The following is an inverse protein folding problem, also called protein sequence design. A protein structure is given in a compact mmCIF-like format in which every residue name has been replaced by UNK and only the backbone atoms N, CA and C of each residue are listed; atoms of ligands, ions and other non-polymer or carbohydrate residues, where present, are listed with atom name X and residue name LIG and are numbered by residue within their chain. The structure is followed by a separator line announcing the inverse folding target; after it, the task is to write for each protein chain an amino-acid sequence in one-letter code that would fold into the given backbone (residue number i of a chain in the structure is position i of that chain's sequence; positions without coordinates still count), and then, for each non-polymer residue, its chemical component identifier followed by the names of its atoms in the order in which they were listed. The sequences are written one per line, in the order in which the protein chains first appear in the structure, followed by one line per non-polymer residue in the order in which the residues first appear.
data_IF_363886915091
#
_entry.id   IF_363886915091
#
_cell.length_a   1.000
_cell.length_b   1.000
_cell.length_c   1.000
_cell.angle_alpha   90.00
_cell.angle_beta   90.00
_cell.angle_gamma   90.00
#
_symmetry.space_group_name_H-M   'P 1'
#
loop_
_entity.id
_entity.type
_entity.pdbx_description
1 polymer ?
#
# COMPACT_ATOMS: atom_id res chain seq x y z
N UNK A 1 16.68 -0.99 11.16
CA UNK A 1 17.64 -0.07 10.84
C UNK A 1 17.12 0.81 10.23
N UNK A 2 18.06 2.39 10.79
CA UNK A 2 17.36 3.74 9.93
C UNK A 2 17.19 3.73 9.02
N UNK A 3 18.11 2.57 7.67
CA UNK A 3 17.59 2.95 6.17
C UNK A 3 16.35 2.42 5.60
N UNK A 4 15.98 1.34 6.69
CA UNK A 4 14.61 0.91 6.43
C UNK A 4 13.20 1.56 6.26
N UNK A 5 12.33 1.26 5.44
CA UNK A 5 11.16 1.93 4.81
C UNK A 5 10.53 2.69 6.38
N UNK A 6 10.42 1.66 7.59
CA UNK A 6 10.46 1.95 8.97
C UNK A 6 11.36 3.02 9.98
N UNK A 7 11.98 2.88 9.04
CA UNK A 7 13.18 3.45 10.11
C UNK A 7 13.16 4.80 10.05
N UNK A 8 13.09 5.07 8.09
CA UNK A 8 12.78 6.66 7.77
C UNK A 8 11.51 6.57 8.07
N UNK A 9 10.27 6.35 8.09
CA UNK A 9 9.04 6.69 8.73
C UNK A 9 9.56 7.25 9.93
N UNK A 10 10.09 6.74 10.56
CA UNK A 10 10.11 6.89 12.52
C UNK A 10 10.80 8.14 12.30
N UNK A 11 12.00 8.36 11.81
CA UNK A 11 12.85 9.42 11.96
C UNK A 11 11.81 10.68 11.23
N UNK A 12 11.30 10.43 10.38
CA UNK A 12 10.17 11.71 9.76
C UNK A 12 9.53 11.98 10.31
N UNK A 13 8.48 11.30 10.85
CA UNK A 13 7.14 11.30 11.63
C UNK A 13 6.84 10.94 12.76
N UNK A 14 7.72 10.62 13.75
CA UNK A 14 7.90 9.65 15.33
C UNK A 14 7.29 8.69 15.11
N UNK A 15 6.84 8.27 16.56
CA UNK A 15 6.21 7.17 16.25
C UNK A 15 4.27 7.49 16.43
N UNK A 16 3.71 6.41 15.61
CA UNK A 16 2.54 6.64 15.19
C UNK A 16 1.88 5.42 13.64
N UNK A 17 0.66 5.69 13.40
CA UNK A 17 0.61 4.87 12.51
C UNK A 17 0.40 4.60 10.98
N UNK A 18 1.91 3.90 10.76
CA UNK A 18 2.45 3.67 9.54
C UNK A 18 1.47 3.85 7.87
N UNK A 19 1.06 2.79 7.79
CA UNK A 19 -0.26 2.51 6.47
C UNK A 19 -1.56 2.00 7.24
N UNK A 20 -2.29 2.34 6.72
CA UNK A 20 -3.79 1.17 6.82
C UNK A 20 -3.36 0.34 5.60
N UNK A 21 -4.41 -0.93 6.03
CA UNK A 21 -4.23 -2.42 4.81
C UNK A 21 -5.97 -2.41 5.04
N UNK A 22 -6.04 -2.92 4.09
CA UNK A 22 -7.76 -3.10 3.70
C UNK A 22 -7.54 -4.61 2.72
N UNK A 23 -8.17 -6.11 3.14
CA UNK A 23 -8.46 -7.15 2.15
C UNK A 23 -9.00 -7.03 1.40
N UNK A 24 -8.84 -7.62 -0.10
CA UNK A 24 -9.39 -7.52 -1.08
C UNK A 24 -9.68 -9.22 -1.76
N UNK A 25 -11.05 -9.25 -2.45
CA UNK A 25 -10.63 -9.88 -2.71
C UNK A 25 -10.45 -10.64 -4.17
N UNK A 26 -10.37 -10.03 -5.23
CA UNK A 26 -9.22 -9.36 -6.47
C UNK A 26 -8.49 -8.39 -6.30
N UNK A 27 -6.97 -8.28 -6.30
CA UNK A 27 -6.28 -7.21 -6.47
C UNK A 27 -5.99 -6.90 -7.59
N UNK A 28 -5.71 -7.39 -8.12
CA UNK A 28 -6.00 -7.54 -10.51
C UNK A 28 -6.93 -6.76 -10.48
N UNK A 29 -8.16 -6.75 -10.30
CA UNK A 29 -9.65 -6.09 -10.42
C UNK A 29 -9.78 -4.48 -9.49
N UNK A 30 -8.90 -4.79 -8.13
CA UNK A 30 -8.87 -3.62 -7.49
C UNK A 30 -7.96 -2.56 -8.04
N UNK A 31 -7.02 -3.19 -8.73
CA UNK A 31 -6.22 -2.52 -9.63
C UNK A 31 -6.60 -1.23 -10.92
N UNK A 32 -7.12 -2.23 -11.51
CA UNK A 32 -7.93 -2.00 -12.60
C UNK A 32 -8.86 -0.93 -12.16
N UNK A 33 -9.71 -1.27 -11.52
CA UNK A 33 -10.70 -0.04 -10.52
C UNK A 33 -9.88 1.14 -10.26
N UNK A 34 -9.18 1.04 -9.91
CA UNK A 34 -8.03 1.98 -8.87
C UNK A 34 -7.61 3.30 -10.39
N UNK A 35 -7.65 2.43 -10.99
CA UNK A 35 -6.43 3.18 -12.39
C UNK A 35 -7.56 3.73 -12.93
N UNK A 36 -9.38 3.49 -13.18
CA UNK A 36 -9.85 3.96 -13.97
C UNK A 36 -10.48 5.18 -13.11
N UNK A 37 -10.32 4.95 -11.82
CA UNK A 37 -11.04 6.70 -11.11
C UNK A 37 -9.42 7.18 -10.91
N UNK A 38 -8.73 7.31 -11.85
CA UNK A 38 -7.44 7.96 -11.56
C UNK A 38 -6.68 8.10 -10.00
N UNK A 39 -6.99 7.17 -9.38
CA UNK A 39 -6.24 6.61 -8.14
C UNK A 39 -4.62 6.11 -8.52
N UNK A 40 -3.96 7.25 -8.08
CA UNK A 40 -2.30 6.94 -8.31
C UNK A 40 -2.27 5.13 -7.58
N UNK A 41 -1.82 4.04 -8.11
CA UNK A 41 -1.05 3.23 -7.62
C UNK A 41 0.42 3.41 -7.35
N UNK A 42 1.30 3.00 -6.15
CA UNK A 42 2.87 2.81 -6.06
C UNK A 42 3.03 2.00 -7.12
N UNK A 43 2.34 0.71 -7.57
CA UNK A 43 3.15 -0.43 -8.30
C UNK A 43 1.91 -0.71 -9.33
N UNK A 44 1.95 -0.97 -10.90
CA UNK A 44 1.17 -1.58 -11.35
C UNK A 44 0.79 -2.93 -11.77
N UNK A 45 1.50 -3.50 -10.72
CA UNK A 45 1.66 -5.32 -10.53
C UNK A 45 1.69 -4.98 -8.95
N UNK A 46 0.68 -6.27 -8.43
CA UNK A 46 0.68 -6.88 -7.30
C UNK A 46 2.57 -7.22 -6.87
N UNK A 47 2.79 -7.01 -5.84
CA UNK A 47 3.96 -7.95 -5.22
C UNK A 47 3.96 -8.79 -3.97
N UNK A 48 5.05 -10.35 -4.01
CA UNK A 48 4.30 -11.14 -3.02
C UNK A 48 4.63 -10.65 -1.43
N UNK A 49 3.45 -10.29 -0.34
CA UNK A 49 4.42 -9.70 1.01
C UNK A 49 4.31 -10.86 2.08
N UNK A 50 3.78 -10.44 2.81
CA UNK A 50 3.75 -11.06 4.48
C UNK A 50 3.16 -12.95 3.85
N UNK A 51 3.20 -13.92 4.59
CA UNK A 51 2.77 -15.06 4.33
C UNK A 51 1.91 -15.13 3.10
N UNK A 52 2.59 -14.76 2.02
CA UNK A 52 2.05 -15.34 0.58
C UNK A 52 1.24 -14.27 0.20
N UNK A 53 0.57 -13.27 1.02
CA UNK A 53 -0.18 -12.59 0.36
C UNK A 53 0.23 -11.72 -0.86
N UNK A 54 -0.57 -11.33 -1.82
CA UNK A 54 -0.59 -10.58 -2.79
C UNK A 54 -1.00 -8.74 -2.56
N UNK A 55 0.21 -8.07 -2.48
CA UNK A 55 -0.01 -6.03 -2.51
C UNK A 55 0.33 -5.44 -3.21
N UNK A 56 -0.29 -4.72 -2.84
CA UNK A 56 -0.29 -3.11 -3.76
C UNK A 56 -0.10 -1.53 -2.43
N UNK A 57 0.30 -0.98 -3.42
CA UNK A 57 -0.34 0.26 -2.15
C UNK A 57 -0.31 1.83 -3.16
N UNK A 58 -1.14 2.29 -2.21
CA UNK A 58 -1.59 3.27 -2.93
C UNK A 58 -1.28 4.73 -2.60
N UNK A 59 -0.71 5.66 -4.10
CA UNK A 59 0.32 6.66 -3.33
C UNK A 59 -0.69 7.39 -2.19
N UNK A 60 0.30 8.21 -1.11
CA UNK A 60 -0.77 8.55 0.07
C UNK A 60 -1.66 10.39 -0.77
N UNK A 61 -0.93 10.48 -2.16
CA UNK A 61 -1.61 11.71 -2.66
C UNK A 61 -3.05 11.93 -3.03
N UNK A 62 -3.44 10.65 -3.13
CA UNK A 62 -4.71 10.12 -3.48
C UNK A 62 -5.98 9.75 -2.49
N UNK A 63 -5.39 9.48 -1.15
CA UNK A 63 -5.94 9.32 -0.26
C UNK A 63 -5.38 9.93 1.00
N UNK A 64 -5.20 11.18 0.90
CA UNK A 64 -5.16 12.59 1.67
C UNK A 64 -4.22 12.42 2.72
N UNK A 65 -3.24 11.85 2.62
CA UNK A 65 -2.07 11.96 2.97
C UNK A 65 -1.42 10.74 3.71
N UNK A 66 -2.24 9.40 4.00
CA UNK A 66 -2.39 8.05 4.58
C UNK A 66 -2.22 7.34 3.37
N UNK A 67 -0.78 6.50 3.79
CA UNK A 67 -0.17 5.34 2.77
C UNK A 67 -1.25 4.23 3.10
N UNK A 68 -1.85 3.47 2.36
CA UNK A 68 -2.55 2.32 2.13
C UNK A 68 -1.90 1.32 1.18
N UNK A 69 -2.07 0.35 1.92
CA UNK A 69 -1.93 -1.01 1.53
C UNK A 69 -3.43 -2.22 0.87
N UNK A 70 -3.42 -2.50 -0.07
CA UNK A 70 -4.17 -3.40 -0.29
C UNK A 70 -3.88 -4.66 -0.50
N UNK A 71 -4.54 -5.79 0.24
CA UNK A 71 -4.23 -7.39 0.33
C UNK A 71 -4.94 -8.23 -0.07
N UNK A 72 -4.38 -9.57 -0.65
CA UNK A 72 -5.23 -9.88 -1.41
C UNK A 72 -4.51 -11.53 -0.61
N UNK A 73 -5.72 -12.62 -0.10
CA UNK A 73 -5.03 -13.64 0.27
C UNK A 73 -4.18 -14.93 -0.53
N UNK A 74 -3.65 -15.70 -0.43
CA UNK A 74 -3.32 -16.87 -1.06
C UNK A 74 -4.05 -17.43 -1.84
#
# INVERSE_FOLDING_TARGET
GEDTPIGKFLLKKGPGVHHVCFEVDDINKAIKELKELNIKVLSDTPTVGAEGYKVVFIHPKSTGGVLVELAEKP
#
